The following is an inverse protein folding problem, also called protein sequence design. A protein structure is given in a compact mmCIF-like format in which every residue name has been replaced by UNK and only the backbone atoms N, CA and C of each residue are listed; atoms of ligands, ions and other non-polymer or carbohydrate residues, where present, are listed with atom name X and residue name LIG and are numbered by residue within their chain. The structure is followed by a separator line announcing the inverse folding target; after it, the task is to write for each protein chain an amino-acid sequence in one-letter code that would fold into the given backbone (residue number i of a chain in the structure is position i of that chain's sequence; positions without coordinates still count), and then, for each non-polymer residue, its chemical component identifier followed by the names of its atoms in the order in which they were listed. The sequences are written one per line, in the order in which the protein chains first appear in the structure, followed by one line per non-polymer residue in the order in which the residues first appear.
data_IF_126829520035
#
_entry.id   IF_126829520035
#
_cell.length_a   1.000
_cell.length_b   1.000
_cell.length_c   1.000
_cell.angle_alpha   90.00
_cell.angle_beta   90.00
_cell.angle_gamma   90.00
#
_symmetry.space_group_name_H-M   'P 1'
#
loop_
_entity.id
_entity.type
_entity.pdbx_description
1 polymer ?
#
# COMPACT_ATOMS: atom_id res chain seq x y z
N UNK A 1 -17.40 36.05 -14.96
CA UNK A 1 -17.93 34.67 -15.33
C UNK A 1 -16.91 34.13 -15.63
N UNK A 2 -15.42 33.38 -15.01
CA UNK A 2 -14.81 32.22 -15.52
C UNK A 2 -14.71 31.18 -14.33
N UNK A 3 -15.19 30.30 -14.87
CA UNK A 3 -15.33 29.02 -14.10
C UNK A 3 -14.50 27.75 -14.77
N UNK A 4 -13.31 28.17 -14.62
CA UNK A 4 -12.30 26.84 -15.95
C UNK A 4 -11.48 26.74 -15.08
N UNK A 5 -10.65 25.58 -15.12
CA UNK A 5 -9.98 24.86 -14.48
C UNK A 5 -9.73 24.82 -12.80
N UNK A 6 -10.13 23.84 -12.46
CA UNK A 6 -9.23 22.90 -11.59
C UNK A 6 -9.90 21.45 -11.12
N UNK A 7 -9.96 20.82 -12.45
CA UNK A 7 -10.24 19.02 -12.60
C UNK A 7 -9.17 18.52 -13.56
N UNK A 8 -8.22 18.50 -12.84
CA UNK A 8 -6.70 17.70 -14.02
C UNK A 8 -5.36 17.67 -12.99
N UNK A 9 -5.08 17.24 -11.45
CA UNK A 9 -3.95 16.90 -10.90
C UNK A 9 -4.64 15.54 -9.88
N UNK A 10 -4.19 14.16 -10.13
CA UNK A 10 -4.49 13.33 -9.73
C UNK A 10 -4.03 11.49 -9.94
N UNK A 11 -4.04 11.38 -10.95
CA UNK A 11 -3.75 10.37 -11.69
C UNK A 11 -1.87 10.42 -11.96
N UNK A 12 -1.39 10.46 -11.16
CA UNK A 12 0.02 9.89 -10.34
C UNK A 12 0.34 8.22 -10.36
N UNK A 13 -0.20 8.11 -11.51
CA UNK A 13 0.36 6.44 -11.77
C UNK A 13 1.64 5.86 -11.08
N UNK A 14 1.67 5.31 -9.76
CA UNK A 14 2.70 4.96 -8.96
C UNK A 14 3.20 3.62 -9.86
N UNK A 15 4.17 3.87 -10.97
CA UNK A 15 4.80 2.95 -11.80
C UNK A 15 5.49 1.70 -10.84
N UNK A 16 6.02 2.61 -9.49
CA UNK A 16 6.93 2.36 -8.88
C UNK A 16 6.56 0.70 -8.48
N UNK A 17 4.99 -0.05 -8.44
CA UNK A 17 4.93 -1.11 -7.44
C UNK A 17 4.66 -2.63 -7.87
N UNK A 18 5.28 -2.61 -9.32
CA UNK A 18 5.20 -3.73 -9.97
C UNK A 18 6.55 -4.31 -9.76
N UNK A 19 7.72 -3.88 -9.75
CA UNK A 19 9.06 -4.06 -9.09
C UNK A 19 9.53 -5.03 -8.14
N UNK A 20 8.41 -4.93 -6.96
CA UNK A 20 8.68 -5.45 -5.64
C UNK A 20 8.32 -6.77 -5.41
N UNK A 21 8.15 -7.69 -6.47
CA UNK A 21 8.65 -9.46 -5.85
C UNK A 21 9.66 -9.82 -6.13
N UNK A 22 10.32 -9.34 -7.07
CA UNK A 22 12.10 -9.78 -7.46
C UNK A 22 13.13 -9.26 -6.17
N UNK A 23 12.59 -8.77 -5.48
CA UNK A 23 14.19 -8.48 -4.55
C UNK A 23 13.52 -9.59 -3.59
N UNK A 24 12.81 -10.30 -3.15
CA UNK A 24 12.72 -11.38 -1.80
C UNK A 24 13.30 -12.07 -2.02
N UNK A 25 13.60 -12.81 -3.16
CA UNK A 25 14.03 -14.01 -3.95
C UNK A 25 16.06 -13.85 -3.29
N UNK A 26 16.18 -13.06 -3.86
CA UNK A 26 17.86 -12.63 -3.56
C UNK A 26 18.36 -12.42 -2.35
N UNK A 27 17.37 -12.44 -0.84
CA UNK A 27 17.98 -12.42 0.38
C UNK A 27 18.33 -13.55 1.13
N UNK A 28 18.05 -14.97 0.51
CA UNK A 28 18.29 -16.29 0.89
C UNK A 28 19.26 -16.86 0.83
N UNK A 29 20.73 -16.77 -0.10
CA UNK A 29 21.24 -17.38 -0.26
C UNK A 29 22.14 -17.18 1.12
N UNK A 30 22.62 -16.90 2.14
CA UNK A 30 22.98 -16.72 2.58
C UNK A 30 22.81 -17.58 4.37
N UNK A 31 21.97 -18.13 4.18
CA UNK A 31 21.27 -19.22 5.13
C UNK A 31 21.90 -20.46 5.03
N UNK A 32 21.98 -20.73 3.74
CA UNK A 32 22.08 -22.29 2.90
C UNK A 32 23.06 -22.36 2.92
N UNK A 33 24.34 -21.31 2.74
CA UNK A 33 25.80 -21.36 3.07
C UNK A 33 26.21 -21.92 4.46
N UNK A 34 25.76 -21.42 5.11
CA UNK A 34 26.28 -21.75 6.64
C UNK A 34 25.67 -23.09 7.01
N UNK A 35 24.72 -24.00 6.57
CA UNK A 35 24.44 -25.15 6.80
C UNK A 35 25.03 -25.79 6.05
N UNK A 36 25.50 -25.72 5.27
CA UNK A 36 26.47 -26.36 3.83
C UNK A 36 28.16 -26.25 4.44
N UNK A 37 28.90 -25.25 4.87
CA UNK A 37 29.77 -25.21 5.61
C UNK A 37 30.24 -25.93 6.94
N UNK A 38 29.62 -25.87 7.60
CA UNK A 38 29.00 -26.81 9.38
C UNK A 38 29.64 -28.23 8.60
N UNK A 39 28.56 -29.18 8.02
CA UNK A 39 28.83 -30.82 7.64
C UNK A 39 30.07 -30.86 6.91
N UNK A 40 30.80 -29.70 6.08
CA UNK A 40 32.31 -30.11 5.93
C UNK A 40 33.31 -30.21 6.94
N UNK A 41 33.70 -29.25 8.25
CA UNK A 41 33.81 -29.14 9.01
C UNK A 41 34.23 -30.56 9.92
N UNK A 42 33.24 -30.97 9.54
CA UNK A 42 32.97 -32.23 10.90
C UNK A 42 33.60 -33.63 9.74
N UNK A 43 34.14 -33.72 8.52
CA UNK A 43 34.76 -34.32 8.14
C UNK A 43 35.82 -34.08 7.89
N UNK A 44 36.13 -33.45 8.06
CA UNK A 44 37.95 -32.91 7.82
C UNK A 44 38.44 -34.00 9.04
N UNK A 45 37.76 -33.36 10.73
CA UNK A 45 38.23 -34.11 11.79
C UNK A 45 38.53 -35.45 12.12
N UNK A 46 38.20 -36.16 11.35
CA UNK A 46 38.50 -37.90 11.24
C UNK A 46 39.65 -38.44 10.30
N UNK A 47 40.00 -37.69 9.56
CA UNK A 47 41.29 -37.73 8.90
C UNK A 47 42.77 -37.75 8.90
N UNK A 48 42.84 -37.40 10.83
CA UNK A 48 44.23 -37.47 11.00
C UNK A 48 44.80 -38.08 12.18
N UNK A 49 45.42 -39.53 10.42
CA UNK A 49 45.71 -40.85 11.36
C UNK A 49 47.24 -40.39 11.20
N UNK A 50 47.62 -41.03 12.46
CA UNK A 50 49.27 -41.24 13.16
C UNK A 50 50.34 -41.82 11.98
N UNK A 51 51.29 -40.83 11.58
CA UNK A 51 52.73 -41.47 10.49
C UNK A 51 53.66 -42.86 11.19
N UNK A 52 52.83 -43.68 10.95
CA UNK A 52 54.16 -44.59 11.06
C UNK A 52 54.39 -45.77 10.11
N UNK A 53 54.86 -46.04 9.15
CA UNK A 53 54.85 -47.57 8.45
C UNK A 53 54.48 -47.00 6.75
N UNK A 54 55.46 -45.81 6.58
CA UNK A 54 55.84 -45.63 5.04
C UNK A 54 56.60 -46.73 4.31
N UNK A 55 56.36 -47.84 3.74
CA UNK A 55 57.39 -48.23 2.47
C UNK A 55 56.57 -49.62 2.65
N UNK A 56 55.69 -50.04 1.94
CA UNK A 56 54.67 -51.07 0.88
C UNK A 56 53.32 -51.03 0.16
N UNK A 57 52.99 -49.05 0.00
CA UNK A 57 51.94 -48.98 -0.09
C UNK A 57 51.78 -48.75 -1.68
N UNK A 58 52.75 -48.29 -2.82
CA UNK A 58 52.75 -48.32 -3.81
C UNK A 58 51.94 -49.37 -4.91
N UNK A 59 51.52 -50.34 -4.56
CA UNK A 59 51.36 -51.53 -5.30
C UNK A 59 49.67 -51.49 -5.35
N UNK A 60 48.95 -50.84 -4.75
CA UNK A 60 47.18 -50.65 -4.47
C UNK A 60 46.60 -49.56 -5.19
N UNK A 61 47.19 -49.11 -6.07
CA UNK A 61 46.67 -47.89 -7.07
C UNK A 61 46.27 -48.56 -8.18
N UNK A 62 45.89 -49.49 -8.28
CA UNK A 62 45.56 -50.08 -9.34
C UNK A 62 43.69 -49.41 -9.51
N UNK A 63 43.45 -48.22 -10.29
CA UNK A 63 42.48 -47.54 -10.67
C UNK A 63 41.47 -48.09 -10.90
N UNK A 64 40.48 -49.19 -10.04
CA UNK A 64 39.21 -49.36 -10.58
C UNK A 64 38.44 -48.44 -11.10
N UNK A 65 38.08 -48.75 -12.12
CA UNK A 65 37.64 -47.69 -12.84
C UNK A 65 35.82 -47.73 -13.00
N UNK A 66 35.41 -48.77 -12.26
CA UNK A 66 34.41 -49.98 -12.29
C UNK A 66 33.00 -49.41 -11.06
N UNK A 67 33.63 -48.22 -10.36
CA UNK A 67 32.57 -48.31 -9.06
C UNK A 67 30.87 -47.73 -10.12
N UNK A 68 29.64 -48.29 -10.07
CA UNK A 68 28.66 -47.77 -10.28
C UNK A 68 28.48 -46.26 -9.59
N UNK A 69 28.10 -45.40 -10.17
CA UNK A 69 28.00 -43.80 -9.64
C UNK A 69 26.83 -44.21 -8.53
N UNK A 70 27.37 -44.28 -7.69
CA UNK A 70 26.04 -44.17 -6.58
C UNK A 70 25.26 -42.62 -6.33
N UNK A 71 24.99 -41.74 -7.41
CA UNK A 71 24.33 -40.51 -7.90
C UNK A 71 22.98 -40.55 -8.15
N UNK A 72 23.09 -42.41 -8.67
CA UNK A 72 21.28 -42.24 -8.79
C UNK A 72 20.42 -42.21 -7.32
N UNK A 73 21.04 -43.28 -6.53
CA UNK A 73 20.08 -43.32 -5.34
C UNK A 73 20.00 -41.87 -4.17
N UNK A 74 20.79 -40.78 -4.13
CA UNK A 74 20.61 -39.66 -3.72
C UNK A 74 19.21 -39.08 -4.71
N UNK A 75 19.71 -38.96 -5.84
CA UNK A 75 18.31 -38.02 -6.00
C UNK A 75 17.06 -38.44 -6.38
N UNK A 76 16.83 -39.76 -6.53
CA UNK A 76 15.37 -41.14 -5.71
C UNK A 76 15.24 -40.44 -4.35
N UNK A 77 15.92 -40.41 -3.89
CA UNK A 77 15.57 -40.04 -2.30
C UNK A 77 15.42 -38.54 -2.14
N UNK A 78 15.77 -37.63 -2.91
CA UNK A 78 15.32 -36.17 -3.03
C UNK A 78 13.89 -35.93 -3.86
N UNK A 79 13.88 -37.36 -4.50
CA UNK A 79 12.99 -37.58 -5.24
C UNK A 79 10.75 -37.48 -4.32
N UNK A 80 11.19 -38.39 -3.59
CA UNK A 80 10.39 -38.50 -2.66
C UNK A 80 10.40 -38.04 -1.36
N UNK A 81 11.16 -37.11 -1.25
CA UNK A 81 11.00 -36.03 -0.39
C UNK A 81 9.89 -34.85 -0.78
N UNK A 82 10.19 -34.70 -2.08
CA UNK A 82 9.03 -33.48 -2.92
C UNK A 82 7.70 -33.34 -2.23
N UNK A 83 7.09 -34.51 -2.26
CA UNK A 83 5.69 -34.78 -1.90
C UNK A 83 4.89 -33.58 -1.28
N UNK A 84 5.73 -34.00 0.03
CA UNK A 84 5.47 -33.57 1.26
C UNK A 84 5.70 -31.85 1.57
N UNK A 85 7.40 -31.47 0.68
CA UNK A 85 7.74 -30.27 0.62
C UNK A 85 6.80 -29.44 0.04
N UNK A 86 6.50 -30.05 -1.11
CA UNK A 86 5.26 -29.60 -2.43
C UNK A 86 4.16 -29.38 -1.63
N UNK A 87 3.65 -29.80 -0.74
CA UNK A 87 2.07 -29.36 -0.07
C UNK A 87 2.45 -28.52 0.77
N UNK A 88 3.44 -28.30 1.68
CA UNK A 88 4.33 -27.21 2.62
C UNK A 88 4.36 -26.27 1.81
N UNK A 89 5.16 -26.28 0.52
CA UNK A 89 5.35 -24.66 -0.30
C UNK A 89 3.68 -24.22 -0.88
N UNK A 90 2.72 -25.31 -1.25
CA UNK A 90 1.61 -24.62 -1.63
C UNK A 90 0.91 -23.97 -0.78
N UNK A 91 0.56 -24.77 0.84
CA UNK A 91 0.03 -23.36 1.71
C UNK A 91 0.85 -22.56 1.74
N UNK A 92 2.18 -22.31 2.15
CA UNK A 92 2.56 -20.95 2.27
C UNK A 92 2.61 -20.08 1.43
N UNK A 93 3.11 -20.36 0.04
CA UNK A 93 2.06 -19.51 -1.25
C UNK A 93 0.45 -19.16 -1.23
N UNK A 94 -0.44 -20.09 -1.31
CA UNK A 94 -1.64 -19.88 -0.89
C UNK A 94 -2.25 -19.10 0.46
N UNK A 95 -1.26 -19.43 1.41
CA UNK A 95 -1.45 -17.85 2.15
C UNK A 95 -0.50 -16.66 1.87
N UNK A 96 0.93 -17.20 1.80
CA UNK A 96 0.92 -15.22 0.86
C UNK A 96 0.11 -14.47 -0.47
N UNK A 97 -0.44 -15.45 -1.16
CA UNK A 97 -1.52 -14.72 -2.17
C UNK A 97 -2.49 -14.28 -1.07
N UNK A 98 -3.46 -14.56 -0.35
CA UNK A 98 -4.80 -14.22 0.39
C UNK A 98 -4.00 -13.12 1.19
N UNK A 99 -2.89 -12.47 1.76
CA UNK A 99 -2.76 -11.49 2.74
C UNK A 99 -2.10 -11.03 1.35
N UNK A 100 -2.15 -10.98 0.25
CA UNK A 100 -1.52 -10.02 -1.02
C UNK A 100 -2.44 -9.92 -1.28
N UNK A 101 -3.77 -10.49 -1.82
CA UNK A 101 -4.98 -10.19 -2.16
C UNK A 101 -5.87 -9.05 -0.85
N UNK A 102 -5.51 -9.58 0.12
CA UNK A 102 -6.29 -8.49 1.37
C UNK A 102 -5.45 -7.43 0.85
N UNK A 103 -4.10 -7.31 1.20
CA UNK A 103 -3.56 -6.09 1.21
C UNK A 103 -4.23 -5.17 -0.32
N UNK A 104 -3.93 -5.37 -1.13
CA UNK A 104 -4.44 -4.98 -2.06
C UNK A 104 -6.17 -4.53 -2.57
N UNK A 105 -7.09 -5.40 -2.00
CA UNK A 105 -8.31 -5.02 -1.88
C UNK A 105 -8.37 -4.04 -0.78
N UNK A 106 -7.81 -3.56 0.12
CA UNK A 106 -8.02 -2.75 1.31
C UNK A 106 -7.15 -1.07 0.88
N UNK A 107 -5.95 -1.33 0.45
CA UNK A 107 -4.86 -0.54 -0.19
C UNK A 107 -5.12 -0.19 -1.54
N UNK A 108 -5.66 -0.57 -2.34
CA UNK A 108 -6.29 -0.44 -3.71
C UNK A 108 -6.44 0.61 -3.72
N UNK A 109 -6.42 1.84 -5.18
CA UNK A 109 -7.18 2.61 -5.24
C UNK A 109 -8.88 2.57 -5.61
N UNK A 110 -9.14 1.29 -5.90
CA UNK A 110 -10.49 0.64 -5.67
C UNK A 110 -10.57 0.07 -4.23
N UNK A 111 -10.07 0.33 -3.27
CA UNK A 111 -10.55 -0.42 -2.57
C UNK A 111 -11.93 0.03 -1.50
N UNK A 112 -13.28 -0.83 -0.87
CA UNK A 112 -13.98 -0.17 -0.30
C UNK A 112 -13.81 0.75 0.44
N UNK A 113 -12.68 1.10 1.52
CA UNK A 113 -12.46 2.38 2.11
C UNK A 113 -12.87 3.40 1.08
N UNK A 114 -11.77 3.54 0.29
CA UNK A 114 -11.69 4.39 -0.87
C UNK A 114 -13.36 4.91 -1.35
N UNK A 115 -13.64 3.75 -1.53
CA UNK A 115 -15.34 3.85 -2.31
C UNK A 115 -16.53 4.21 -1.19
N UNK A 116 -16.49 3.68 0.12
CA UNK A 116 -17.41 5.07 1.15
C UNK A 116 -16.43 5.84 1.49
N UNK A 117 -15.44 6.80 1.25
CA UNK A 117 -15.02 7.95 1.28
C UNK A 117 -15.45 9.05 0.26
N UNK A 118 -15.29 8.41 -0.93
CA UNK A 118 -15.65 9.28 -2.12
C UNK A 118 -17.49 9.22 -2.01
N UNK A 119 -18.10 8.40 -1.33
CA UNK A 119 -19.77 8.51 -1.70
C UNK A 119 -19.68 9.64 -0.49
N UNK A 120 -19.21 9.16 0.63
CA UNK A 120 -19.36 10.85 1.57
C UNK A 120 -18.77 11.82 1.00
N UNK A 121 -17.59 12.16 0.30
CA UNK A 121 -17.68 13.66 -0.47
C UNK A 121 -18.23 13.89 -1.79
N UNK A 122 -19.15 12.66 -1.83
CA UNK A 122 -20.08 13.29 -3.02
C UNK A 122 -21.25 13.72 -2.70
N UNK A 123 -21.93 13.43 -1.54
CA UNK A 123 -22.78 13.72 -0.58
C UNK A 123 -22.50 15.28 0.11
N UNK A 124 -21.26 15.32 0.33
CA UNK A 124 -21.24 16.94 0.86
C UNK A 124 -21.03 17.89 0.23
N UNK A 125 -20.46 17.35 -1.04
CA UNK A 125 -20.52 18.13 -2.58
C UNK A 125 -22.07 18.59 -3.01
N UNK A 126 -22.94 17.73 -2.82
CA UNK A 126 -24.20 18.28 -3.07
C UNK A 126 -25.13 18.89 -2.05
N UNK A 127 -24.70 18.68 -1.15
CA UNK A 127 -25.36 19.41 0.63
C UNK A 127 -24.59 20.97 0.14
N UNK A 128 -23.27 21.13 0.19
CA UNK A 128 -22.45 22.75 -0.33
C UNK A 128 -23.27 23.35 -1.31
N UNK A 129 -23.28 22.60 -2.86
CA UNK A 129 -24.18 22.84 -3.59
C UNK A 129 -25.77 23.41 -3.83
N UNK A 130 -26.41 22.67 -2.80
CA UNK A 130 -27.43 22.94 -2.36
C UNK A 130 -27.79 24.30 -1.80
N UNK A 131 -26.88 24.37 -0.46
CA UNK A 131 -26.75 25.53 0.36
C UNK A 131 -26.31 26.82 -0.36
N UNK A 132 -25.42 26.39 -1.70
CA UNK A 132 -24.65 28.21 -2.76
C UNK A 132 -25.98 28.77 -3.16
N UNK A 133 -27.30 27.38 -3.56
CA UNK A 133 -28.16 28.00 -4.80
C UNK A 133 -29.61 29.00 -3.72
N UNK A 134 -29.54 28.23 -2.37
CA UNK A 134 -30.19 28.84 -1.62
C UNK A 134 -29.35 30.48 -1.19
N UNK A 135 -28.54 30.34 -1.11
CA UNK A 135 -27.57 31.70 -0.86
C UNK A 135 -27.98 32.69 -1.53
N UNK A 136 -28.05 32.44 -3.15
CA UNK A 136 -27.98 32.68 -4.55
C UNK A 136 -29.16 33.41 -4.72
N UNK A 137 -30.42 32.23 -4.80
CA UNK A 137 -31.94 33.14 -4.80
C UNK A 137 -32.12 33.64 -3.88
N UNK A 138 -31.59 33.77 -2.54
CA UNK A 138 -31.91 34.95 -1.20
C UNK A 138 -31.09 36.23 -1.07
N UNK A 139 -29.80 36.11 -1.94
CA UNK A 139 -29.44 37.24 -2.59
C UNK A 139 -30.26 37.90 -3.96
N UNK A 140 -30.33 36.93 -5.13
CA UNK A 140 -31.16 37.29 -5.75
C UNK A 140 -32.83 38.44 -5.57
N UNK A 141 -33.58 37.32 -4.63
CA UNK A 141 -34.43 38.43 -3.91
C UNK A 141 -34.26 39.96 -3.07
N UNK A 142 -32.84 39.62 -2.32
CA UNK A 142 -32.60 40.41 -1.59
C UNK A 142 -32.04 41.75 -2.59
N UNK A 143 -31.46 41.50 -3.58
CA UNK A 143 -31.13 42.58 -4.89
C UNK A 143 -32.77 43.13 -5.35
N UNK A 144 -33.68 42.42 -5.72
CA UNK A 144 -34.86 42.25 -6.18
C UNK A 144 -36.12 43.52 -5.20
N UNK A 145 -35.80 43.63 -4.03
CA UNK A 145 -36.46 43.88 -2.62
C UNK A 145 -35.49 45.57 -2.70
N UNK A 146 -34.19 45.53 -2.41
CA UNK A 146 -33.22 46.90 -2.81
C UNK A 146 -33.36 47.59 -3.95
N UNK A 147 -33.63 46.85 -5.12
CA UNK A 147 -33.99 48.28 -5.87
C UNK A 147 -35.49 48.30 -6.55
N UNK A 148 -36.44 47.76 -6.06
CA UNK A 148 -38.14 48.45 -6.43
C UNK A 148 -38.37 49.00 -5.04
N UNK A 149 -38.14 47.76 -3.74
CA UNK A 149 -38.86 48.50 -2.68
C UNK A 149 -38.04 49.60 -1.27
N UNK A 150 -38.70 50.59 -1.63
CA UNK A 150 -37.92 51.54 -0.76
C UNK A 150 -38.65 51.37 0.78
N UNK A 151 -39.45 50.95 1.17
CA UNK A 151 -39.70 50.43 2.73
C UNK A 151 -38.51 50.07 3.18
N UNK A 152 -38.16 48.36 2.45
CA UNK A 152 -37.03 47.60 2.39
C UNK A 152 -35.75 47.87 2.90
N UNK A 153 -35.44 49.11 2.06
CA UNK A 153 -33.83 49.86 1.99
C UNK A 153 -34.37 50.48 3.45
N UNK A 154 -34.94 51.38 4.33
CA UNK A 154 -35.19 52.23 5.08
C UNK A 154 -35.25 51.45 5.96
N UNK A 155 -35.66 49.88 6.24
CA UNK A 155 -35.45 48.58 7.31
C UNK A 155 -34.07 48.71 7.24
N UNK A 156 -33.29 48.05 6.43
CA UNK A 156 -32.06 47.89 6.48
C UNK A 156 -31.20 48.58 6.80
N UNK A 157 -31.12 50.24 5.99
CA UNK A 157 -30.71 51.48 6.73
C UNK A 157 -30.94 51.57 8.41
N UNK A 158 -31.71 51.04 8.91
CA UNK A 158 -32.36 51.04 10.63
C UNK A 158 -31.73 49.75 11.38
N UNK A 159 -31.89 49.27 10.67
CA UNK A 159 -31.48 47.67 11.34
C UNK A 159 -29.83 46.96 11.20
N UNK A 160 -29.56 47.43 10.13
CA UNK A 160 -27.78 47.28 10.13
C UNK A 160 -27.44 48.20 10.20
N UNK A 161 -27.40 49.18 9.33
CA UNK A 161 -26.38 50.60 9.26
C UNK A 161 -26.44 51.40 10.81
N UNK A 162 -27.73 50.82 11.12
CA UNK A 162 -28.30 51.74 12.66
C UNK A 162 -28.53 53.91 11.84
N UNK A 163 -28.73 53.86 11.09
CA UNK A 163 -28.81 55.32 10.24
C UNK A 163 -30.27 55.75 11.00
N UNK A 164 -30.44 57.12 10.93
CA UNK A 164 -31.60 57.59 11.75
C UNK A 164 -31.97 58.89 10.33
N UNK A 165 -33.32 58.98 10.46
CA UNK A 165 -33.41 60.47 10.01
C UNK A 165 -32.83 61.60 10.33
N UNK A 166 -32.33 62.85 9.57
CA UNK A 166 -32.23 63.97 10.24
C UNK A 166 -33.52 64.23 11.27
N UNK A 167 -32.82 64.28 12.53
CA UNK A 167 -33.49 65.04 13.32
C UNK A 167 -34.02 63.62 14.47
N UNK A 168 -34.03 62.24 14.17
CA UNK A 168 -34.30 61.38 15.02
C UNK A 168 -33.74 60.96 16.01
N UNK A 169 -33.48 60.76 17.30
CA UNK A 169 -32.80 60.58 18.13
C UNK A 169 -32.91 58.77 18.47
N UNK A 170 -31.78 57.94 18.27
CA UNK A 170 -31.69 56.73 18.13
C UNK A 170 -31.50 56.49 19.85
N UNK A 171 -32.23 55.99 20.68
CA UNK A 171 -32.03 55.21 22.14
C UNK A 171 -31.52 53.91 21.85
N UNK A 172 -30.06 53.96 22.34
CA UNK A 172 -29.41 52.76 22.69
C UNK A 172 -29.87 52.48 23.90
N UNK A 173 -30.27 51.08 23.91
CA UNK A 173 -30.22 50.80 25.89
C UNK A 173 -28.50 49.95 25.85
N UNK A 174 -27.87 49.96 26.56
CA UNK A 174 -26.55 49.50 26.56
C UNK A 174 -27.16 47.93 27.58
N UNK A 175 -27.10 46.39 27.30
CA UNK A 175 -26.73 45.72 27.65
C UNK A 175 -25.62 45.84 28.63
#
# INVERSE_FOLDING_TARGET
MSIASSVSRGIFFNRSFILFPYQIIHRFPAIYKKIILRKRAKLIKSCTMPRRKRKSLFSLFRRDKNRPSDRGDLLSRLSNSDQKFRRILFRVTAVMVIIFMGYAFFSGTFGFIHIAKLRAHKQDLIDENQRLLVKLIDADIARDRLQHDWYYIEYIARTKHLLSRPGEVIYRFKE
#
